data_IF_911608226760
#
_entry.id   IF_911608226760
#
_cell.length_a   1.000
_cell.length_b   1.000
_cell.length_c   1.000
_cell.angle_alpha   90.00
_cell.angle_beta   90.00
_cell.angle_gamma   90.00
#
_symmetry.space_group_name_H-M   'P 1'
#
loop_
_entity.id
_entity.type
_entity.pdbx_description
1 polymer ?
#
# COMPACT_ATOMS: atom_id res chain seq x y z
N UNK A 1 53.59 -21.25 -18.04
CA UNK A 1 52.61 -20.58 -17.12
C UNK A 1 53.51 -19.31 -17.19
N UNK A 2 52.86 -17.79 -17.08
CA UNK A 2 54.04 -16.64 -17.57
C UNK A 2 54.37 -16.92 -15.34
N UNK A 3 55.52 -16.25 -15.21
CA UNK A 3 56.03 -16.09 -13.80
C UNK A 3 55.36 -14.72 -13.44
N UNK A 4 54.85 -14.71 -12.03
CA UNK A 4 54.16 -12.93 -11.84
C UNK A 4 55.44 -11.88 -12.38
N UNK A 5 54.97 -10.96 -12.41
CA UNK A 5 55.85 -9.64 -12.77
C UNK A 5 56.80 -9.53 -11.71
N UNK A 6 55.92 -9.72 -10.21
CA UNK A 6 56.54 -9.97 -8.87
C UNK A 6 57.31 -10.60 -8.64
N UNK A 7 57.11 -11.97 -9.39
CA UNK A 7 58.70 -13.03 -9.43
C UNK A 7 59.57 -12.44 -9.67
N UNK A 8 59.30 -11.90 -10.89
CA UNK A 8 60.48 -11.82 -12.10
C UNK A 8 61.21 -10.09 -11.61
N UNK A 9 60.41 -9.47 -10.96
CA UNK A 9 61.17 -8.05 -10.10
C UNK A 9 61.99 -8.72 -8.98
N UNK A 10 61.43 -9.91 -8.51
CA UNK A 10 62.11 -10.07 -7.36
C UNK A 10 63.51 -10.80 -7.91
N UNK A 11 63.41 -11.83 -8.98
CA UNK A 11 64.65 -12.15 -9.37
C UNK A 11 65.64 -11.52 -9.87
N UNK A 12 65.46 -10.39 -10.73
CA UNK A 12 66.22 -9.02 -11.04
C UNK A 12 67.16 -8.67 -9.93
N UNK A 13 65.77 -8.25 -8.88
CA UNK A 13 66.51 -7.63 -7.61
C UNK A 13 67.30 -8.53 -6.69
N UNK A 14 67.32 -10.17 -6.74
CA UNK A 14 68.05 -10.69 -6.15
C UNK A 14 69.56 -10.97 -7.16
N UNK A 15 69.27 -11.26 -8.28
CA UNK A 15 70.55 -10.84 -9.47
C UNK A 15 71.45 -9.88 -9.26
N UNK A 16 70.91 -8.30 -8.91
CA UNK A 16 71.71 -7.06 -9.26
C UNK A 16 72.14 -7.03 -7.60
N UNK A 17 71.90 -7.92 -6.24
CA UNK A 17 72.15 -7.94 -4.92
C UNK A 17 73.36 -9.08 -5.25
N UNK A 18 73.21 -10.33 -5.68
CA UNK A 18 74.57 -11.05 -6.21
C UNK A 18 75.67 -10.22 -6.99
N UNK A 19 75.44 -9.90 -8.06
CA UNK A 19 75.89 -8.74 -8.72
C UNK A 19 76.70 -7.65 -8.27
N UNK A 20 76.85 -6.87 -7.61
CA UNK A 20 76.81 -6.23 -6.19
C UNK A 20 77.87 -7.05 -5.64
N UNK A 21 77.68 -7.67 -5.04
CA UNK A 21 78.08 -9.05 -3.95
C UNK A 21 79.64 -9.02 -4.48
N UNK A 22 79.68 -9.20 -6.06
CA UNK A 22 80.38 -10.32 -6.49
C UNK A 22 81.60 -8.84 -6.65
N UNK A 23 80.96 -7.77 -7.05
CA UNK A 23 81.61 -6.70 -7.29
C UNK A 23 82.73 -6.35 -6.36
N UNK A 24 82.27 -6.28 -5.34
CA UNK A 24 83.03 -5.38 -3.75
C UNK A 24 83.76 -6.79 -3.88
N UNK A 25 83.54 -7.80 -3.68
CA UNK A 25 84.33 -8.83 -3.59
C UNK A 25 85.41 -8.85 -4.39
N UNK A 26 85.74 -8.19 -5.45
CA UNK A 26 86.35 -8.78 -6.76
C UNK A 26 86.94 -7.38 -6.58
N UNK A 27 86.87 -6.21 -6.04
CA UNK A 27 87.51 -4.90 -5.53
C UNK A 27 88.06 -5.19 -4.37
N UNK A 28 87.81 -6.18 -3.51
CA UNK A 28 88.84 -6.39 -2.14
C UNK A 28 89.96 -7.19 -2.45
N UNK A 29 89.65 -8.33 -3.71
CA UNK A 29 90.78 -8.94 -4.16
C UNK A 29 92.10 -7.98 -4.86
N UNK A 30 91.30 -7.29 -5.62
CA UNK A 30 92.10 -5.84 -6.28
C UNK A 30 92.72 -5.01 -5.25
N UNK A 31 92.68 -4.79 -4.15
CA UNK A 31 92.96 -4.10 -3.18
C UNK A 31 94.44 -5.45 -1.91
N UNK A 32 94.02 -6.25 -2.06
CA UNK A 32 94.98 -7.23 -1.64
C UNK A 32 95.81 -7.90 -2.53
N UNK A 33 96.17 -7.38 -3.76
CA UNK A 33 97.30 -7.71 -5.14
C UNK A 33 97.45 -8.85 -5.16
N UNK A 34 96.49 -9.97 -5.05
CA UNK A 34 95.80 -10.99 -6.00
C UNK A 34 95.85 -11.07 -7.65
N UNK A 35 96.58 -11.75 -8.17
CA UNK A 35 96.35 -11.65 -9.57
C UNK A 35 95.14 -11.98 -10.26
N UNK A 36 94.03 -11.06 -10.17
CA UNK A 36 92.59 -10.99 -10.33
C UNK A 36 93.27 -11.99 -12.34
N UNK A 37 92.32 -13.68 -12.38
CA UNK A 37 91.46 -14.02 -13.53
C UNK A 37 90.94 -12.56 -14.69
N UNK A 38 91.09 -12.80 -15.57
CA UNK A 38 90.82 -11.46 -16.56
C UNK A 38 89.51 -11.58 -17.08
N UNK A 39 88.55 -12.45 -16.78
CA UNK A 39 87.14 -12.40 -16.36
C UNK A 39 86.84 -12.05 -15.34
N UNK A 40 87.86 -12.06 -14.28
CA UNK A 40 87.14 -11.66 -13.33
C UNK A 40 87.11 -9.87 -12.63
N UNK A 41 87.23 -9.02 -13.84
CA UNK A 41 87.72 -7.60 -13.67
C UNK A 41 86.38 -7.02 -13.31
N UNK A 42 86.59 -5.87 -12.17
CA UNK A 42 85.65 -5.14 -11.89
C UNK A 42 84.89 -4.70 -12.77
N UNK A 43 85.19 -4.07 -13.55
CA UNK A 43 84.41 -3.94 -15.27
C UNK A 43 83.88 -4.73 -15.57
N UNK A 44 83.46 -5.77 -15.82
CA UNK A 44 83.05 -7.01 -16.32
C UNK A 44 81.22 -7.19 -15.43
N UNK A 45 81.36 -6.82 -14.07
CA UNK A 45 80.14 -6.67 -13.03
C UNK A 45 79.57 -5.35 -13.39
N UNK A 46 80.52 -4.12 -13.45
CA UNK A 46 79.83 -2.85 -13.83
C UNK A 46 78.87 -2.97 -15.40
N UNK A 47 79.34 -3.91 -16.02
CA UNK A 47 78.91 -3.87 -17.48
C UNK A 47 77.02 -4.97 -17.20
N UNK A 48 77.89 -6.22 -16.40
CA UNK A 48 76.24 -6.49 -15.61
C UNK A 48 75.73 -5.99 -14.68
N UNK A 49 75.97 -5.03 -14.30
CA UNK A 49 75.00 -4.46 -12.92
C UNK A 49 74.28 -3.65 -13.83
N UNK A 50 74.30 -2.80 -14.49
CA UNK A 50 74.52 -1.88 -15.88
C UNK A 50 73.15 -2.56 -16.47
N UNK A 51 72.88 -3.94 -17.08
CA UNK A 51 71.93 -4.45 -17.88
C UNK A 51 70.77 -4.83 -16.84
N UNK A 52 71.25 -5.58 -15.38
CA UNK A 52 70.39 -6.15 -14.79
C UNK A 52 69.30 -4.70 -14.37
N UNK A 53 70.32 -3.27 -14.09
CA UNK A 53 69.56 -2.07 -14.11
C UNK A 53 68.20 -1.38 -14.69
N UNK A 54 69.06 -1.59 -16.24
CA UNK A 54 67.98 -1.27 -17.70
C UNK A 54 66.93 -2.17 -17.23
N UNK A 55 67.10 -3.95 -17.48
CA UNK A 55 65.93 -4.62 -17.21
C UNK A 55 64.74 -4.31 -15.92
N UNK A 56 65.60 -3.71 -14.97
CA UNK A 56 64.67 -3.49 -14.17
C UNK A 56 63.97 -2.27 -14.52
N UNK A 57 64.30 -1.27 -14.80
CA UNK A 57 64.05 -0.04 -15.32
C UNK A 57 62.80 -0.25 -16.26
N UNK A 58 63.26 -1.16 -17.29
CA UNK A 58 61.81 -1.57 -18.33
C UNK A 58 60.96 -2.35 -17.41
N UNK A 59 61.01 -3.22 -16.25
CA UNK A 59 60.11 -3.88 -15.44
C UNK A 59 58.99 -2.76 -14.79
N UNK A 60 59.66 -1.94 -14.12
CA UNK A 60 59.07 -0.83 -13.92
C UNK A 60 58.33 0.40 -14.41
N UNK A 61 58.47 0.73 -15.77
CA UNK A 61 58.04 0.86 -16.93
C UNK A 61 56.41 0.76 -17.07
N UNK A 62 56.65 -0.90 -17.19
CA UNK A 62 55.49 -1.77 -17.60
C UNK A 62 54.90 -2.05 -15.90
N UNK A 63 55.46 -1.92 -15.10
CA UNK A 63 54.39 -1.60 -13.63
C UNK A 63 53.61 -0.44 -14.07
N UNK A 64 54.20 0.49 -14.12
CA UNK A 64 53.45 2.13 -14.40
C UNK A 64 52.40 2.16 -15.17
N UNK A 65 52.82 1.67 -16.81
CA UNK A 65 51.74 0.93 -17.39
C UNK A 65 50.51 0.14 -16.84
N UNK A 66 51.20 -0.84 -16.26
CA UNK A 66 49.53 -1.61 -15.26
C UNK A 66 49.01 -1.09 -14.90
N UNK A 67 49.72 -0.68 -13.61
CA UNK A 67 48.66 0.67 -12.72
C UNK A 67 47.92 1.50 -13.31
N UNK A 68 48.31 2.16 -14.43
CA UNK A 68 47.68 3.20 -15.18
C UNK A 68 46.30 2.78 -15.65
N UNK A 69 46.99 1.54 -16.56
CA UNK A 69 45.33 0.49 -17.04
C UNK A 69 44.60 0.23 -15.57
N UNK A 70 45.07 -0.06 -14.60
CA UNK A 70 44.28 -0.99 -13.22
C UNK A 70 43.45 0.39 -12.82
N UNK A 71 44.09 1.29 -13.07
CA UNK A 71 43.35 2.45 -12.52
C UNK A 71 41.89 3.16 -13.46
N UNK A 72 41.94 2.85 -14.82
CA UNK A 72 41.32 2.89 -15.66
C UNK A 72 40.10 1.95 -15.74
N UNK A 73 40.80 0.28 -15.33
CA UNK A 73 39.27 -0.67 -15.22
C UNK A 73 38.65 -0.28 -13.74
N UNK A 74 39.52 0.45 -12.63
CA UNK A 74 38.81 0.61 -11.43
C UNK A 74 37.53 1.63 -11.77
N UNK A 75 38.04 2.86 -12.53
CA UNK A 75 36.89 3.88 -12.88
C UNK A 75 35.79 3.57 -13.36
N UNK A 76 35.99 2.36 -14.73
CA UNK A 76 34.99 1.82 -15.23
C UNK A 76 34.10 1.01 -14.60
N UNK A 77 34.82 0.01 -13.69
CA UNK A 77 33.87 -0.95 -12.44
C UNK A 77 33.03 0.06 -11.79
N UNK A 78 33.24 1.23 -11.07
CA UNK A 78 32.94 2.19 -10.81
C UNK A 78 31.64 2.98 -11.32
N UNK A 79 32.06 3.58 -12.63
CA UNK A 79 30.99 3.66 -13.67
C UNK A 79 29.85 2.76 -13.75
N UNK A 80 29.90 1.71 -13.90
CA UNK A 80 29.44 0.52 -13.90
C UNK A 80 28.11 0.37 -12.96
N UNK A 81 28.86 0.52 -11.78
CA UNK A 81 28.30 0.17 -10.35
C UNK A 81 26.97 1.37 -10.21
N UNK A 82 27.50 2.60 -10.83
CA UNK A 82 26.93 3.57 -10.69
C UNK A 82 25.87 3.86 -11.90
N UNK A 83 26.06 3.33 -12.83
CA UNK A 83 24.83 2.98 -13.75
C UNK A 83 23.84 1.82 -13.42
N UNK A 84 24.55 0.92 -12.64
CA UNK A 84 23.54 0.10 -12.17
C UNK A 84 22.59 -0.02 -10.88
N UNK A 85 22.90 1.09 -10.36
CA UNK A 85 22.43 2.18 -9.12
C UNK A 85 21.40 2.34 -9.92
N UNK A 86 21.19 3.59 -11.23
CA UNK A 86 20.21 3.80 -11.25
C UNK A 86 19.55 3.68 -12.06
N UNK A 87 19.66 2.48 -12.79
CA UNK A 87 18.45 1.50 -13.22
C UNK A 87 18.44 1.01 -12.34
N UNK A 88 18.44 0.42 -11.36
CA UNK A 88 17.82 -0.14 -10.16
C UNK A 88 16.51 0.88 -9.52
N UNK A 89 17.22 2.26 -9.03
CA UNK A 89 16.12 3.22 -8.82
C UNK A 89 15.50 3.74 -9.72
N UNK A 90 15.21 3.41 -11.38
CA UNK A 90 14.77 3.96 -12.18
C UNK A 90 13.58 2.72 -12.15
N UNK A 91 13.88 1.18 -12.50
CA UNK A 91 13.28 0.45 -12.32
C UNK A 91 12.09 0.45 -10.71
N UNK A 92 12.15 0.66 -9.96
CA UNK A 92 12.09 0.87 -8.54
C UNK A 92 10.89 2.06 -8.65
N UNK A 93 11.07 3.29 -9.19
CA UNK A 93 10.08 4.81 -9.24
C UNK A 93 9.39 4.09 -10.33
N UNK A 94 9.43 3.03 -11.51
CA UNK A 94 8.52 2.38 -12.59
C UNK A 94 7.39 1.93 -11.90
N UNK A 95 7.93 0.37 -11.15
CA UNK A 95 7.06 -0.35 -10.50
C UNK A 95 6.36 0.80 -9.38
N UNK A 96 6.49 2.02 -8.58
CA UNK A 96 5.44 2.39 -7.74
C UNK A 96 4.51 3.18 -8.85
N UNK A 97 4.86 3.76 -9.25
CA UNK A 97 4.17 4.84 -10.41
C UNK A 97 3.06 3.63 -11.66
N UNK A 98 3.17 2.16 -11.64
CA UNK A 98 2.46 1.14 -12.23
C UNK A 98 1.86 0.88 -10.76
N UNK A 99 2.13 0.47 -9.84
CA UNK A 99 1.02 0.16 -8.52
C UNK A 99 0.32 1.38 -8.31
N UNK A 100 0.80 2.82 -8.38
CA UNK A 100 -0.51 3.78 -8.28
C UNK A 100 -1.23 4.31 -9.71
N UNK A 101 -0.83 3.71 -10.67
CA UNK A 101 -1.81 3.55 -11.63
C UNK A 101 -2.86 2.85 -11.99
N UNK A 102 -2.69 1.64 -10.91
CA UNK A 102 -3.73 0.57 -10.60
C UNK A 102 -4.58 0.66 -10.00
N UNK A 103 -3.67 1.09 -8.90
CA UNK A 103 -4.60 1.77 -7.52
C UNK A 103 -5.73 2.43 -8.08
N UNK A 104 -5.48 3.99 -8.61
CA UNK A 104 -6.02 5.20 -9.45
C UNK A 104 -6.94 4.31 -10.52
N UNK A 105 -6.69 3.33 -11.28
CA UNK A 105 -7.44 2.55 -11.85
C UNK A 105 -8.53 1.83 -11.44
N UNK A 106 -8.29 0.97 -10.56
CA UNK A 106 -8.89 0.35 -9.81
C UNK A 106 -10.41 1.16 -8.92
N UNK A 107 -9.71 2.59 -7.76
CA UNK A 107 -10.34 3.36 -7.73
C UNK A 107 -11.60 4.06 -8.51
N UNK A 108 -11.21 4.50 -10.06
CA UNK A 108 -12.39 4.79 -11.00
C UNK A 108 -12.93 3.76 -11.26
N UNK A 109 -13.10 2.16 -11.18
CA UNK A 109 -13.37 1.41 -11.73
C UNK A 109 -14.92 1.20 -10.77
N UNK A 110 -14.17 1.43 -9.27
CA UNK A 110 -15.12 1.14 -8.12
C UNK A 110 -15.89 2.77 -8.27
N UNK A 111 -15.69 3.91 -8.86
CA UNK A 111 -16.66 4.71 -8.65
C UNK A 111 -17.26 5.27 -9.81
N UNK A 112 -17.01 4.58 -10.88
CA UNK A 112 -17.50 4.15 -12.22
C UNK A 112 -18.75 2.89 -11.80
N UNK A 113 -18.73 2.20 -11.16
CA UNK A 113 -19.23 1.34 -11.02
C UNK A 113 -20.67 1.44 -9.92
N UNK A 114 -20.41 2.61 -9.25
CA UNK A 114 -21.32 3.43 -8.12
C UNK A 114 -21.94 4.17 -8.64
N UNK A 115 -21.63 4.84 -9.68
CA UNK A 115 -22.10 5.61 -10.78
C UNK A 115 -23.33 4.79 -11.65
N UNK A 116 -22.96 4.13 -12.13
CA UNK A 116 -23.69 2.83 -12.92
C UNK A 116 -24.69 2.78 -12.12
N UNK A 117 -24.48 1.95 -10.90
CA UNK A 117 -25.56 1.58 -10.52
C UNK A 117 -26.63 2.47 -9.79
N UNK A 118 -26.15 3.77 -9.37
CA UNK A 118 -26.99 5.45 -9.17
C UNK A 118 -27.87 5.48 -10.45
N UNK A 119 -27.26 4.91 -11.53
CA UNK A 119 -28.08 5.40 -13.30
C UNK A 119 -28.82 4.66 -13.39
N UNK A 120 -28.35 3.11 -13.68
CA UNK A 120 -28.91 2.00 -13.83
C UNK A 120 -30.35 1.46 -13.31
N UNK A 121 -30.55 1.96 -11.78
CA UNK A 121 -31.64 2.10 -11.13
C UNK A 121 -32.66 2.88 -11.34
N UNK A 122 -32.16 3.88 -12.66
CA UNK A 122 -33.55 5.06 -12.98
C UNK A 122 -34.31 4.11 -14.32
N UNK A 123 -33.08 3.34 -15.18
CA UNK A 123 -33.50 3.64 -16.73
C UNK A 123 -33.36 1.97 -17.24
N UNK A 124 -33.21 1.17 -16.63
CA UNK A 124 -32.95 -0.40 -17.41
C UNK A 124 -34.67 -1.45 -17.11
N UNK A 125 -35.41 -1.66 -17.75
CA UNK A 125 -36.48 -2.58 -18.28
C UNK A 125 -36.24 -4.10 -17.49
N UNK A 126 -36.23 -4.62 -16.80
CA UNK A 126 -37.11 -5.77 -16.32
C UNK A 126 -37.47 -5.85 -14.72
N UNK A 127 -38.35 -6.17 -14.02
CA UNK A 127 -39.23 -6.26 -13.00
C UNK A 127 -38.73 -6.79 -11.94
N UNK A 128 -37.61 -6.42 -11.55
CA UNK A 128 -36.90 -6.62 -10.04
C UNK A 128 -36.97 -5.95 -9.18
N UNK A 129 -38.24 -5.57 -8.69
CA UNK A 129 -38.68 -4.91 -7.15
C UNK A 129 -38.07 -3.08 -6.93
N UNK A 130 -38.54 -2.28 -7.94
CA UNK A 130 -38.21 -0.89 -7.61
C UNK A 130 -37.42 -0.57 -6.09
N UNK A 131 -35.92 -0.86 -6.53
CA UNK A 131 -35.07 0.47 -6.03
C UNK A 131 -34.26 1.19 -6.96
N UNK A 132 -34.13 2.10 -7.14
CA UNK A 132 -34.91 3.32 -6.20
C UNK A 132 -35.42 4.74 -7.18
N UNK A 133 -36.97 4.37 -7.05
CA UNK A 133 -37.47 5.68 -7.51
C UNK A 133 -37.60 6.71 -6.33
N UNK A 134 -36.62 6.47 -5.82
CA UNK A 134 -37.27 7.83 -4.75
C UNK A 134 -37.13 8.84 -4.92
N UNK A 135 -38.30 9.71 -4.76
CA UNK A 135 -38.26 11.21 -4.86
C UNK A 135 -37.27 11.45 -3.47
N UNK A 136 -36.62 12.87 -4.39
CA UNK A 136 -35.87 13.49 -3.20
C UNK A 136 -36.92 14.22 -1.47
N UNK A 137 -38.12 14.27 -1.71
CA UNK A 137 -39.21 14.87 -1.52
C UNK A 137 -39.39 13.84 -0.38
N UNK A 138 -39.17 12.35 -0.53
CA UNK A 138 -39.47 11.17 -0.17
C UNK A 138 -38.54 11.51 1.52
N UNK A 139 -37.39 11.05 0.93
CA UNK A 139 -36.00 11.57 1.56
C UNK A 139 -35.91 12.26 2.31
N UNK A 140 -35.94 13.82 2.01
CA UNK A 140 -36.67 14.58 3.01
C UNK A 140 -36.93 14.74 3.89
N UNK A 141 -38.48 14.03 3.64
CA UNK A 141 -39.96 13.90 4.64
C UNK A 141 -38.97 12.60 5.93
N UNK A 142 -38.63 11.97 5.48
CA UNK A 142 -37.90 10.64 6.53
C UNK A 142 -36.80 11.09 7.15
N UNK A 143 -35.70 11.63 6.22
CA UNK A 143 -34.59 12.44 7.13
C UNK A 143 -35.59 13.52 8.48
N UNK A 144 -36.34 14.66 8.08
CA UNK A 144 -37.23 15.09 8.82
C UNK A 144 -37.69 13.98 10.00
N UNK A 145 -38.48 12.99 9.73
CA UNK A 145 -39.12 12.16 10.47
C UNK A 145 -38.06 11.42 11.28
N UNK A 146 -36.73 11.27 10.78
CA UNK A 146 -35.62 10.46 11.82
C UNK A 146 -34.98 11.54 12.52
N UNK A 147 -34.76 12.89 12.38
CA UNK A 147 -34.03 13.92 13.16
C UNK A 147 -34.46 13.89 14.51
N UNK A 148 -36.08 14.13 15.04
CA UNK A 148 -36.32 13.90 16.27
C UNK A 148 -35.77 12.66 16.91
N UNK A 149 -35.19 11.37 16.69
CA UNK A 149 -34.87 10.48 17.54
C UNK A 149 -33.35 10.34 17.29
N UNK A 150 -32.36 10.95 16.20
CA UNK A 150 -31.12 10.75 16.15
C UNK A 150 -30.18 11.57 16.32
N UNK A 151 -31.05 13.28 16.30
CA UNK A 151 -30.53 14.33 16.31
C UNK A 151 -30.41 14.86 18.18
N UNK A 152 -29.36 14.49 19.01
CA UNK A 152 -29.06 15.50 19.97
C UNK A 152 -28.89 16.59 19.79
N UNK A 153 -29.53 17.75 20.24
CA UNK A 153 -28.89 18.82 20.07
C UNK A 153 -27.28 19.05 20.84
N UNK A 154 -27.05 20.48 20.25
CA UNK A 154 -24.95 20.58 20.98
C UNK A 154 -25.70 21.36 22.37
N UNK A 155 -24.83 20.85 23.29
CA UNK A 155 -25.40 21.20 24.60
C UNK A 155 -26.76 20.71 25.39
N UNK A 156 -27.33 19.56 24.71
CA UNK A 156 -28.21 18.59 25.28
C UNK A 156 -27.79 18.00 26.48
N UNK A 157 -28.14 18.83 27.45
CA UNK A 157 -28.52 18.08 29.14
C UNK A 157 -29.57 17.98 29.63
N UNK A 158 -29.63 16.72 30.05
CA UNK A 158 -30.73 16.04 30.43
C UNK A 158 -31.48 16.57 32.00
N UNK A 159 -30.62 17.34 32.47
CA UNK A 159 -30.96 17.77 33.82
C UNK A 159 -31.20 19.18 33.41
N UNK A 160 -31.47 19.67 32.46
CA UNK A 160 -31.73 21.32 31.98
C UNK A 160 -32.90 21.47 31.40
N UNK A 161 -34.25 21.28 32.70
CA UNK A 161 -35.58 21.64 32.30
C UNK A 161 -35.99 22.44 31.67
N UNK A 162 -35.34 24.17 31.18
CA UNK A 162 -35.86 25.12 30.58
C UNK A 162 -35.40 24.76 29.06
N UNK A 163 -35.17 23.88 28.35
CA UNK A 163 -35.33 23.74 26.67
C UNK A 163 -36.18 22.39 26.43
N UNK A 164 -37.10 23.37 25.88
CA UNK A 164 -38.14 22.79 24.99
C UNK A 164 -38.23 21.87 23.89
N UNK A 165 -37.08 21.16 23.60
CA UNK A 165 -36.78 20.24 22.64
C UNK A 165 -37.49 19.14 22.69
N UNK A 166 -38.65 18.79 21.77
CA UNK A 166 -39.51 17.42 21.78
C UNK A 166 -38.19 15.81 21.51
N UNK A 167 -37.15 16.01 22.18
CA UNK A 167 -36.23 14.75 21.81
C UNK A 167 -37.31 13.18 22.11
N UNK A 168 -37.48 12.73 21.14
CA UNK A 168 -38.02 11.24 21.60
C UNK A 168 -36.48 9.93 21.57
N UNK A 169 -36.77 9.24 22.63
CA UNK A 169 -35.58 8.80 22.53
C UNK A 169 -35.51 8.20 21.48
N UNK A 170 -34.03 7.46 20.73
CA UNK A 170 -34.01 6.64 19.78
C UNK A 170 -34.78 4.70 19.84
N UNK A 171 -34.67 4.15 21.11
CA UNK A 171 -35.68 2.88 20.74
C UNK A 171 -37.32 3.65 21.57
N UNK A 172 -38.24 3.37 21.39
CA UNK A 172 -39.25 2.57 21.71
C UNK A 172 -39.68 2.52 23.83
N UNK A 173 -40.39 3.49 24.17
CA UNK A 173 -40.44 3.71 25.39
C UNK A 173 -41.32 2.33 26.07
N UNK A 174 -41.26 1.58 27.36
CA UNK A 174 -42.07 0.52 27.67
C UNK A 174 -43.45 1.20 27.70
N UNK A 175 -43.88 2.58 28.00
CA UNK A 175 -45.01 2.64 28.40
C UNK A 175 -46.48 2.75 26.30
N UNK A 176 -44.77 3.23 25.54
CA UNK A 176 -45.10 3.14 24.23
C UNK A 176 -45.36 1.78 23.67
N UNK A 177 -44.09 0.65 24.04
CA UNK A 177 -44.35 -0.65 23.53
C UNK A 177 -45.55 -1.13 24.23
N UNK A 178 -46.10 -1.12 25.42
CA UNK A 178 -47.40 -1.51 26.28
C UNK A 178 -48.64 -0.73 25.85
N UNK A 179 -48.35 0.38 25.08
CA UNK A 179 -49.58 1.03 24.56
C UNK A 179 -50.03 0.58 22.78
N UNK A 180 -48.87 -0.61 22.41
CA UNK A 180 -48.52 -0.53 21.05
C UNK A 180 -49.55 -1.66 20.52
N UNK A 181 -50.21 -1.46 19.65
CA UNK A 181 -51.25 -3.05 18.84
C UNK A 181 -50.74 -4.40 19.44
N UNK A 182 -49.49 -4.61 19.22
CA UNK A 182 -48.78 -6.20 19.25
C UNK A 182 -48.61 -6.34 20.87
N UNK A 183 -48.72 -5.36 21.34
CA UNK A 183 -48.90 -6.01 22.88
C UNK A 183 -50.87 -6.04 23.80
N UNK A 184 -51.14 -5.27 23.17
CA UNK A 184 -52.95 -5.83 23.36
C UNK A 184 -52.90 -7.60 22.74
N UNK A 185 -52.78 -7.60 21.33
CA UNK A 185 -52.95 -9.08 21.18
C UNK A 185 -52.06 -9.97 21.65
N UNK A 186 -51.23 -9.69 22.75
CA UNK A 186 -50.66 -10.89 23.13
C UNK A 186 -50.63 -10.57 24.91
N UNK A 187 -51.49 -9.66 25.22
CA UNK A 187 -51.70 -9.54 26.77
C UNK A 187 -53.31 -10.38 26.96
N UNK A 188 -53.21 -10.63 28.33
CA UNK A 188 -53.92 -11.79 28.75
C UNK A 188 -55.10 -11.23 29.45
N UNK A 189 -55.24 -9.99 29.85
CA UNK A 189 -55.94 -9.34 30.35
C UNK A 189 -57.31 -8.23 29.87
N UNK A 190 -58.38 -8.55 30.69
CA UNK A 190 -59.57 -7.90 29.75
C UNK A 190 -59.20 -6.78 29.44
N UNK A 191 -60.23 -6.06 28.94
CA UNK A 191 -60.59 -4.80 28.46
C UNK A 191 -61.19 -3.81 29.15
N UNK A 192 -60.62 -2.88 30.16
CA UNK A 192 -61.22 -1.88 30.54
C UNK A 192 -61.41 -0.78 29.18
N UNK A 193 -62.32 -0.64 28.80
CA UNK A 193 -62.66 0.33 27.51
C UNK A 193 -62.46 2.21 27.36
N UNK A 194 -62.75 2.38 28.93
CA UNK A 194 -62.55 3.73 29.54
C UNK A 194 -60.96 4.17 29.84
N UNK A 195 -60.09 4.45 28.90
CA UNK A 195 -58.95 5.16 28.32
C UNK A 195 -58.42 5.72 26.36
N UNK A 196 -59.48 5.40 25.96
CA UNK A 196 -59.52 6.23 24.77
C UNK A 196 -59.74 7.41 25.12
N UNK A 197 -58.52 8.45 25.87
CA UNK A 197 -58.57 9.50 25.88
C UNK A 197 -57.88 10.07 24.69
N UNK A 198 -58.17 10.43 23.22
CA UNK A 198 -57.33 10.68 22.10
C UNK A 198 -56.90 12.41 22.57
N UNK A 199 -55.74 12.50 22.73
CA UNK A 199 -54.95 13.34 23.19
C UNK A 199 -54.55 14.02 21.99
N UNK A 200 -55.17 13.80 20.64
CA UNK A 200 -55.12 14.76 19.68
C UNK A 200 -56.33 15.61 19.02
N UNK A 201 -56.56 16.28 19.45
CA UNK A 201 -58.02 17.41 19.21
C UNK A 201 -57.78 18.37 18.61
N UNK A 202 -57.38 18.30 17.69
CA UNK A 202 -57.61 19.84 16.45
C UNK A 202 -58.80 19.80 15.33
N UNK A 203 -59.72 20.37 15.31
CA UNK A 203 -60.84 20.62 14.66
C UNK A 203 -61.52 21.34 13.34
N UNK A 204 -61.91 20.50 12.65
CA UNK A 204 -62.82 20.91 11.27
C UNK A 204 -64.12 20.17 11.19
N UNK A 205 -65.07 20.97 10.87
CA UNK A 205 -66.59 20.67 11.04
C UNK A 205 -66.63 20.59 8.86
N UNK A 206 -67.33 19.37 8.53
CA UNK A 206 -68.35 19.24 7.69
C UNK A 206 -68.06 20.06 6.12
N UNK A 207 -68.60 19.92 4.90
CA UNK A 207 -69.92 18.81 4.62
C UNK A 207 -70.02 17.87 3.87
N UNK A 208 -70.74 17.35 3.69
CA UNK A 208 -71.67 16.02 2.60
C UNK A 208 -71.07 16.13 1.21
N UNK A 209 -71.44 15.31 0.22
CA UNK A 209 -72.72 14.53 0.45
C UNK A 209 -72.97 13.51 -0.63
N UNK A 210 -73.87 12.60 -0.64
CA UNK A 210 -74.73 11.72 -1.73
C UNK A 210 -73.61 10.48 -1.65
N UNK A 211 -73.91 9.10 -2.00
CA UNK A 211 -75.15 8.04 -2.60
C UNK A 211 -75.06 7.75 -3.56
N UNK A 212 -74.60 6.48 -3.93
CA UNK A 212 -75.98 5.63 -4.71
C UNK A 212 -75.13 4.29 -4.05
N UNK A 213 -76.49 3.10 -4.40
CA UNK A 213 -77.02 2.21 -4.20
C UNK A 213 -77.02 0.79 -5.25
N UNK A 214 -76.64 -0.55 -5.36
CA UNK A 214 -76.75 -1.56 -4.32
C UNK A 214 -75.74 -2.64 -4.35
N UNK A 215 -76.23 -3.75 -4.77
CA UNK A 215 -75.67 -4.79 -4.21
C UNK A 215 -75.15 -5.98 -4.84
N UNK A 216 -74.71 -7.16 -4.44
CA UNK A 216 -74.54 -8.85 -4.62
C UNK A 216 -72.83 -9.38 -5.25
N UNK A 217 -72.25 -9.88 -4.68
CA UNK A 217 -72.02 -11.09 -4.17
C UNK A 217 -71.55 -11.66 -2.70
N UNK A 218 -71.45 -13.06 -2.84
CA UNK A 218 -71.14 -13.70 -1.04
C UNK A 218 -69.43 -14.64 -1.40
N UNK A 219 -68.51 -13.93 -0.47
CA UNK A 219 -67.29 -14.98 -0.56
C UNK A 219 -67.67 -16.21 0.26
N UNK A 220 -67.02 -17.45 0.04
CA UNK A 220 -66.84 -18.52 0.99
C UNK A 220 -66.13 -18.52 1.69
N UNK A 221 -66.06 -19.55 2.58
CA UNK A 221 -65.41 -19.65 3.92
C UNK A 221 -63.53 -20.51 3.21
N UNK A 222 -63.11 -19.52 3.08
CA UNK A 222 -61.74 -20.09 3.21
C UNK A 222 -60.72 -19.84 4.28
N UNK A 223 -60.15 -20.49 5.37
CA UNK A 223 -59.37 -20.01 6.58
C UNK A 223 -57.90 -19.61 5.72
N UNK A 224 -57.21 -18.94 6.46
CA UNK A 224 -55.79 -18.45 6.18
C UNK A 224 -54.89 -19.89 6.70
N UNK A 225 -54.98 -20.99 5.77
CA UNK A 225 -53.77 -21.68 6.70
C UNK A 225 -52.47 -20.95 7.05
N UNK A 226 -51.44 -21.43 7.99
CA UNK A 226 -50.60 -20.60 8.22
C UNK A 226 -49.08 -20.53 7.45
N UNK A 227 -48.85 -19.10 7.13
CA UNK A 227 -47.80 -19.29 6.46
C UNK A 227 -46.35 -19.72 7.40
N UNK A 228 -46.53 -20.33 8.35
CA UNK A 228 -45.52 -20.74 9.23
C UNK A 228 -45.22 -21.87 9.17
N UNK A 229 -45.19 -22.40 8.04
CA UNK A 229 -44.10 -23.92 7.79
C UNK A 229 -42.94 -23.47 7.66
N UNK A 230 -42.16 -22.44 8.59
CA UNK A 230 -40.66 -22.94 8.01
C UNK A 230 -39.91 -23.58 8.60
N UNK A 231 -39.74 -25.04 7.67
CA UNK A 231 -38.80 -26.07 7.93
C UNK A 231 -37.08 -26.07 8.59
N UNK A 232 -36.98 -26.00 9.86
CA UNK A 232 -35.57 -25.11 10.18
C UNK A 232 -35.53 -26.62 10.87
N UNK A 233 -34.68 -27.56 9.67
CA UNK A 233 -33.86 -28.60 10.34
C UNK A 233 -32.67 -28.50 8.93
N UNK A 234 -31.19 -28.60 10.02
CA UNK A 234 -29.84 -28.11 9.36
C UNK A 234 -29.16 -28.97 8.26
#
# INVERSE_FOLDING_TARGET
>A
MASSLRDQVNELLTEYASVTQRYFQSMLQVAEDNQLDRHHSPELYIQEMIKVDSQLQMALDQIGEHQARQQQIIQVQDEIQQHQSTLLSMVEKLNIANQDLDQTLSAAKKELKAVDYAKNGKDIYYPVVNMTNIQFTDILSYASKLSKYTSAPPNFDLMNRDIKVDFEKPYPDEERMRRGLLYWQHSSQPIPEDKYESSDNESMEDVSNTKNEEPVAKPEEDRPTAFWHLDLNP
#
